data_IF_469400025472
#
_entry.id   IF_469400025472
#
_cell.length_a   1.000
_cell.length_b   1.000
_cell.length_c   1.000
_cell.angle_alpha   90.00
_cell.angle_beta   90.00
_cell.angle_gamma   90.00
#
_symmetry.space_group_name_H-M   'P 1'
#
loop_
_entity.id
_entity.type
_entity.pdbx_description
1 polymer ?
#
# COMPACT_ATOMS: atom_id res chain seq x y z
N UNK A 1 -0.57 -10.44 12.21
CA UNK A 1 -0.26 -9.36 11.92
C UNK A 1 0.28 -8.60 10.43
N UNK A 2 -1.10 -7.96 10.16
CA UNK A 2 -1.07 -7.86 8.42
C UNK A 2 -0.10 -6.86 8.76
N UNK A 3 0.82 -7.25 7.62
CA UNK A 3 1.99 -6.15 6.60
C UNK A 3 1.52 -5.84 5.42
N UNK A 4 2.14 -4.80 5.17
CA UNK A 4 1.37 -4.24 3.38
C UNK A 4 2.52 -3.54 2.84
N UNK A 5 2.76 -3.88 1.70
CA UNK A 5 4.07 -3.24 1.12
C UNK A 5 3.67 -2.53 -0.34
N UNK A 6 3.28 -0.98 -0.20
CA UNK A 6 2.90 -0.12 -0.79
C UNK A 6 4.07 0.09 -1.95
N UNK A 7 3.54 0.58 -3.63
CA UNK A 7 4.69 1.31 -4.50
C UNK A 7 3.50 2.09 -5.11
N UNK A 8 3.91 3.88 -4.83
CA UNK A 8 3.48 4.34 -5.65
C UNK A 8 4.10 5.08 -7.00
N UNK A 9 3.10 5.42 -7.82
CA UNK A 9 3.74 5.35 -9.48
C UNK A 9 3.08 6.98 -9.73
N UNK A 10 3.37 8.28 -10.48
CA UNK A 10 2.89 8.71 -11.21
C UNK A 10 2.81 8.46 -12.84
N UNK A 11 1.72 8.36 -13.38
CA UNK A 11 1.93 8.04 -14.52
C UNK A 11 1.82 9.11 -15.41
N UNK A 12 2.99 8.91 -16.57
CA UNK A 12 3.13 9.98 -17.32
C UNK A 12 1.89 10.77 -18.00
N UNK A 13 1.75 11.79 -18.67
CA UNK A 13 0.86 12.63 -19.46
C UNK A 13 0.45 11.68 -20.69
N UNK A 14 -1.05 11.29 -20.84
CA UNK A 14 -1.18 10.79 -21.73
C UNK A 14 -1.44 9.14 -21.41
N UNK A 15 -0.44 8.82 -20.70
CA UNK A 15 -0.21 7.24 -20.03
C UNK A 15 -0.52 6.91 -19.16
N UNK A 16 -1.56 7.35 -18.51
CA UNK A 16 -2.76 6.70 -17.15
C UNK A 16 -3.36 5.52 -17.51
N UNK A 17 -4.15 5.38 -18.66
CA UNK A 17 -4.39 3.95 -18.97
C UNK A 17 -3.49 3.04 -19.00
N UNK A 18 -2.35 3.01 -19.81
CA UNK A 18 -1.22 2.13 -20.01
C UNK A 18 -0.60 1.83 -18.79
N UNK A 19 -0.45 2.53 -17.65
CA UNK A 19 0.18 2.45 -16.55
C UNK A 19 -0.95 1.66 -15.72
N UNK A 20 -2.24 2.06 -15.92
CA UNK A 20 -3.32 0.87 -15.00
C UNK A 20 -3.54 -0.38 -15.27
N UNK A 21 -3.38 -0.42 -16.84
CA UNK A 21 -3.15 -2.03 -17.42
C UNK A 21 -2.12 -2.47 -17.23
N UNK A 22 -0.36 -1.87 -16.75
CA UNK A 22 0.78 -2.46 -16.46
C UNK A 22 0.09 -2.76 -15.28
N UNK A 23 -0.20 -2.39 -14.52
CA UNK A 23 -0.15 -2.91 -12.99
C UNK A 23 -1.56 -3.78 -13.02
N UNK A 24 -2.26 -3.75 -13.67
CA UNK A 24 -3.38 -4.93 -13.25
C UNK A 24 -2.84 -6.31 -14.29
N UNK A 25 -2.14 -6.01 -14.56
CA UNK A 25 -1.70 -7.29 -15.27
C UNK A 25 -0.50 -7.95 -14.30
N UNK A 26 0.14 -7.00 -13.48
CA UNK A 26 1.40 -7.48 -12.54
C UNK A 26 0.22 -7.69 -11.25
N UNK A 27 -0.74 -7.49 -10.93
CA UNK A 27 -1.31 -7.59 -9.77
C UNK A 27 -1.85 -9.24 -9.88
N UNK A 28 -2.60 -9.39 -11.04
CA UNK A 28 -3.16 -10.54 -11.94
C UNK A 28 -1.74 -11.34 -11.60
N UNK A 29 -0.59 -11.15 -12.34
CA UNK A 29 0.30 -12.37 -12.10
C UNK A 29 1.10 -12.45 -10.85
N UNK A 30 0.54 -11.68 -9.34
CA UNK A 30 1.21 -11.89 -8.50
C UNK A 30 -0.14 -12.63 -7.89
N UNK A 31 -1.13 -12.57 -7.97
CA UNK A 31 -2.63 -14.02 -7.83
C UNK A 31 -1.94 -14.93 -8.43
N UNK A 32 -1.68 -15.01 -9.21
CA UNK A 32 -1.66 -16.71 -10.53
C UNK A 32 -0.49 -17.29 -9.22
N UNK A 33 0.84 -16.53 -8.54
CA UNK A 33 1.76 -16.46 -7.59
C UNK A 33 1.39 -16.94 -6.26
N UNK A 34 0.05 -16.64 -5.75
CA UNK A 34 -0.76 -17.20 -4.40
C UNK A 34 -0.46 -15.77 -3.59
N UNK A 35 -0.11 -14.36 -4.15
CA UNK A 35 0.38 -13.15 -3.81
C UNK A 35 -0.72 -12.52 -3.72
N UNK A 36 -1.34 -12.12 -2.52
CA UNK A 36 -2.66 -10.97 -2.83
C UNK A 36 -2.70 -9.55 -3.10
N UNK A 37 -2.65 -8.94 -4.27
CA UNK A 37 -2.22 -7.11 -4.78
C UNK A 37 -3.52 -6.96 -4.80
N UNK A 38 -3.22 -5.42 -4.51
CA UNK A 38 -4.60 -4.63 -5.08
C UNK A 38 -3.90 -3.16 -6.09
N UNK A 39 -4.59 -3.11 -6.89
CA UNK A 39 -3.78 -1.30 -7.56
C UNK A 39 -5.52 -0.40 -7.04
N UNK A 40 -4.85 0.88 -6.31
CA UNK A 40 -5.27 1.92 -6.02
C UNK A 40 -5.37 3.07 -6.63
N UNK A 41 -6.23 3.76 -7.01
CA UNK A 41 -5.96 5.44 -7.33
C UNK A 41 -6.01 6.13 -6.15
N UNK A 42 -5.08 7.19 -6.06
CA UNK A 42 -5.54 8.71 -5.17
C UNK A 42 -6.20 9.17 -6.28
N UNK A 43 -7.32 9.97 -5.46
CA UNK A 43 -8.24 11.00 -5.89
C UNK A 43 -8.24 12.56 -5.39
N UNK A 44 -7.48 12.52 -4.42
CA UNK A 44 -7.66 13.81 -3.64
C UNK A 44 -5.96 13.48 -2.82
N UNK A 45 -5.58 15.01 -2.71
CA UNK A 45 -4.50 15.17 -2.30
C UNK A 45 -2.92 15.42 -2.82
N UNK A 46 -2.24 15.84 -2.51
CA UNK A 46 -0.39 15.43 -3.13
C UNK A 46 -0.37 15.00 -4.45
N UNK A 47 -0.73 13.85 -3.89
CA UNK A 47 -0.74 12.65 -4.58
C UNK A 47 -2.08 11.79 -5.75
N UNK A 48 -2.97 13.49 -5.93
CA UNK A 48 -3.77 12.83 -6.76
C UNK A 48 -3.55 12.49 -8.05
N UNK A 49 -4.07 11.36 -8.88
CA UNK A 49 -3.74 11.22 -10.00
C UNK A 49 -2.57 9.91 -10.07
N UNK A 50 -1.93 9.57 -9.11
CA UNK A 50 -1.24 8.70 -8.85
C UNK A 50 -1.37 7.35 -8.80
N UNK A 51 -0.84 6.31 -9.11
CA UNK A 51 -1.32 4.76 -8.53
C UNK A 51 -0.92 4.16 -7.39
N UNK A 52 -1.62 3.71 -6.65
CA UNK A 52 -0.66 2.79 -5.73
C UNK A 52 -1.10 1.14 -5.60
N UNK A 53 0.04 0.99 -6.09
CA UNK A 53 0.74 -0.84 -6.12
C UNK A 53 0.45 -1.49 -4.42
N UNK A 54 -0.22 -2.08 -3.63
CA UNK A 54 -0.37 -2.97 -2.98
C UNK A 54 -0.48 -4.42 -2.54
N UNK A 55 0.43 -5.03 -1.86
CA UNK A 55 0.60 -6.42 -1.46
C UNK A 55 0.69 -6.76 0.27
N UNK A 56 -0.46 -7.85 0.56
CA UNK A 56 -0.63 -8.35 2.10
C UNK A 56 -0.13 -9.53 2.33
N UNK A 57 0.78 -9.22 3.31
CA UNK A 57 1.13 -10.43 3.76
C UNK A 57 0.55 -10.68 5.33
N UNK A 58 0.92 -11.88 6.21
CA UNK A 58 0.16 -12.63 7.27
C UNK A 58 1.28 -11.43 8.15
N UNK A 59 2.88 -11.31 7.92
CA UNK A 59 3.79 -11.29 8.36
C UNK A 59 4.75 -10.48 7.84
N UNK A 60 5.82 -10.05 8.00
CA UNK A 60 6.71 -9.38 7.63
C UNK A 60 7.78 -10.61 6.59
N UNK A 61 8.05 -11.50 7.32
CA UNK A 61 8.82 -12.69 6.59
C UNK A 61 7.77 -13.30 5.64
N UNK A 62 6.73 -13.86 5.68
CA UNK A 62 6.23 -13.87 4.82
C UNK A 62 5.98 -12.78 3.36
N UNK A 63 5.75 -11.34 4.10
CA UNK A 63 6.55 -10.39 3.12
C UNK A 63 7.76 -10.18 1.97
N UNK A 64 9.07 -10.70 2.95
CA UNK A 64 9.81 -10.96 2.16
C UNK A 64 9.87 -11.77 1.41
N UNK A 65 9.10 -13.12 1.60
CA UNK A 65 9.43 -14.11 1.05
C UNK A 65 8.64 -13.73 -0.20
N UNK A 66 7.61 -13.35 -0.19
CA UNK A 66 6.77 -12.46 -1.68
C UNK A 66 7.44 -11.94 -2.43
N UNK A 67 8.57 -11.21 -1.93
CA UNK A 67 9.16 -9.93 -2.77
C UNK A 67 10.10 -10.91 -3.68
N UNK A 68 10.86 -11.85 -2.49
CA UNK A 68 11.72 -12.66 -3.32
C UNK A 68 11.45 -13.45 -4.17
N UNK A 69 10.40 -14.07 -4.19
CA UNK A 69 9.57 -15.03 -4.83
C UNK A 69 8.95 -14.28 -6.54
N UNK A 70 8.53 -13.04 -6.10
CA UNK A 70 8.05 -12.20 -7.21
C UNK A 70 9.66 -11.74 -8.06
N UNK A 71 10.66 -10.96 -7.42
CA UNK A 71 11.89 -10.73 -7.92
C UNK A 71 12.97 -11.75 -8.96
N UNK A 72 12.87 -13.19 -8.36
CA UNK A 72 13.62 -14.33 -8.97
C UNK A 72 12.42 -15.02 -10.34
N UNK A 73 10.92 -14.34 -10.35
CA UNK A 73 10.34 -15.08 -11.46
C UNK A 73 10.72 -14.50 -12.73
N UNK A 74 10.47 -15.38 -13.87
CA UNK A 74 10.66 -14.60 -14.90
C UNK A 74 9.75 -14.07 -15.74
N UNK A 75 8.64 -14.01 -15.07
CA UNK A 75 7.44 -12.98 -15.00
C UNK A 75 7.81 -11.47 -14.72
N UNK A 76 8.31 -11.30 -13.78
CA UNK A 76 8.86 -9.97 -13.24
C UNK A 76 10.16 -9.40 -14.28
N UNK A 77 11.38 -10.47 -14.72
CA UNK A 77 12.15 -9.97 -15.96
C UNK A 77 11.52 -9.69 -17.19
N UNK A 78 10.33 -10.39 -17.66
CA UNK A 78 9.51 -9.36 -18.84
C UNK A 78 8.88 -8.27 -18.30
N UNK A 79 8.40 -8.14 -17.28
CA UNK A 79 7.60 -6.79 -16.92
C UNK A 79 8.82 -6.01 -16.84
N UNK A 80 9.71 -6.46 -16.30
CA UNK A 80 10.83 -5.26 -16.64
C UNK A 80 11.08 -4.52 -17.70
N UNK A 81 11.77 -5.25 -18.49
CA UNK A 81 12.37 -4.81 -19.65
C UNK A 81 10.85 -4.46 -20.73
N UNK A 82 9.52 -4.73 -20.65
CA UNK A 82 8.56 -4.02 -21.28
C UNK A 82 8.13 -2.22 -20.27
N UNK A 83 8.58 -1.99 -19.46
CA UNK A 83 8.49 -0.96 -18.53
C UNK A 83 9.70 -0.14 -19.11
N UNK A 84 11.35 -0.76 -19.63
CA UNK A 84 12.60 0.37 -19.70
C UNK A 84 11.78 0.38 -21.45
N UNK A 85 11.27 -0.43 -22.36
CA UNK A 85 11.36 -0.40 -23.48
C UNK A 85 9.97 0.91 -23.75
N UNK A 86 9.16 1.19 -22.81
CA UNK A 86 8.33 2.03 -22.79
C UNK A 86 7.34 2.35 -21.33
N UNK A 87 8.25 3.55 -20.70
CA UNK A 87 8.31 4.01 -19.77
C UNK A 87 6.81 4.57 -19.12
N UNK A 88 6.01 4.44 -18.29
CA UNK A 88 4.54 5.16 -18.60
C UNK A 88 4.59 5.39 -17.52
N UNK A 89 5.45 5.83 -16.03
CA UNK A 89 5.19 6.25 -15.53
C UNK A 89 6.82 6.80 -14.43
N UNK A 90 6.77 7.56 -13.47
CA UNK A 90 7.86 7.90 -12.26
C UNK A 90 7.49 6.99 -10.91
N UNK A 91 8.15 6.52 -10.16
CA UNK A 91 7.76 6.46 -8.96
C UNK A 91 8.43 7.35 -8.28
N UNK A 92 7.02 7.43 -7.12
CA UNK A 92 6.82 9.07 -6.20
C UNK A 92 7.21 8.47 -5.24
N UNK A 93 6.82 7.17 -4.37
CA UNK A 93 6.76 6.59 -3.26
C UNK A 93 7.55 5.57 -3.41
N UNK A 94 8.54 4.94 -3.73
CA UNK A 94 9.43 3.50 -3.30
C UNK A 94 8.54 2.59 -2.64
N UNK A 95 9.03 1.15 -2.62
CA UNK A 95 8.24 0.21 -1.56
C UNK A 95 8.38 0.35 0.27
N UNK A 96 7.48 0.89 0.46
CA UNK A 96 7.52 1.22 1.86
C UNK A 96 6.44 -0.06 2.64
N UNK A 97 6.94 -0.32 3.50
CA UNK A 97 6.37 -1.39 4.03
C UNK A 97 5.54 -0.64 5.85
N UNK A 98 4.34 -1.30 5.55
CA UNK A 98 3.52 -1.06 7.04
C UNK A 98 3.07 -1.76 7.48
N UNK A 99 2.54 -1.88 8.89
CA UNK A 99 2.03 -2.86 9.61
C UNK A 99 0.51 -2.45 9.78
N UNK A 100 -0.43 -3.39 9.92
CA UNK A 100 -1.48 -3.37 11.31
C UNK A 100 -1.18 -3.04 12.72
N UNK A 101 -1.05 -1.89 13.10
CA UNK A 101 -1.23 -1.88 14.48
C UNK A 101 -1.85 -1.92 15.49
N UNK A 102 -3.50 -1.69 14.70
CA UNK A 102 -4.88 -1.56 15.33
C UNK A 102 -5.65 -1.64 14.44
N UNK A 103 -7.07 -2.22 14.74
CA UNK A 103 -8.19 -2.33 14.08
C UNK A 103 -7.79 -4.05 12.74
N UNK A 104 -8.70 -3.66 11.86
CA UNK A 104 -8.85 -4.79 10.95
C UNK A 104 -8.77 -4.19 9.43
N UNK A 105 -7.91 -4.50 8.65
CA UNK A 105 -8.22 -4.25 7.22
C UNK A 105 -8.81 -4.98 6.80
N UNK A 106 -10.42 -4.59 5.84
CA UNK A 106 -11.51 -4.97 5.18
C UNK A 106 -11.10 -4.87 4.09
N UNK A 107 -10.96 -6.06 3.06
CA UNK A 107 -10.73 -5.36 1.58
C UNK A 107 -12.03 -5.59 0.66
N UNK A 108 -13.21 -5.35 1.24
CA UNK A 108 -13.80 -5.04 0.95
C UNK A 108 -14.50 -3.79 0.62
N UNK A 109 -13.70 -2.94 1.16
CA UNK A 109 -14.00 -1.26 1.09
C UNK A 109 -13.01 -0.97 -0.18
N UNK A 110 -14.08 -0.23 -0.91
CA UNK A 110 -13.33 0.72 -2.16
C UNK A 110 -13.05 1.86 -1.84
N UNK A 111 -12.89 2.44 -0.91
CA UNK A 111 -12.18 3.88 -0.85
C UNK A 111 -11.99 4.00 0.60
N UNK A 112 -10.51 4.42 0.15
CA UNK A 112 -9.54 4.25 1.82
C UNK A 112 -9.29 6.01 1.60
N UNK A 113 -9.57 6.48 3.10
CA UNK A 113 -9.18 7.78 3.29
C UNK A 113 -7.56 7.69 4.15
N UNK A 114 -6.60 8.24 3.41
CA UNK A 114 -4.91 7.74 4.39
C UNK A 114 -4.61 9.33 5.08
N UNK A 115 -4.44 9.08 6.50
CA UNK A 115 -4.25 10.27 6.95
C UNK A 115 -2.86 9.97 7.53
N UNK A 116 -1.84 10.74 7.50
CA UNK A 116 -0.38 10.59 7.52
C UNK A 116 -0.12 11.79 9.58
N UNK A 117 0.33 11.27 10.33
CA UNK A 117 0.25 11.62 11.33
C UNK A 117 2.74 11.35 12.17
N UNK A 118 2.88 12.79 11.78
CA UNK A 118 4.32 12.23 12.91
C UNK A 118 4.24 12.49 13.73
N UNK A 119 4.71 11.55 14.67
CA UNK A 119 4.47 10.74 16.07
C UNK A 119 5.86 10.54 16.73
N UNK A 120 6.13 11.46 18.03
CA UNK A 120 7.45 10.78 18.49
C UNK A 120 7.07 9.44 19.13
N UNK A 121 8.15 8.55 19.35
CA UNK A 121 8.02 7.47 19.51
C UNK A 121 7.58 7.27 21.34
N UNK A 122 8.24 8.40 22.17
CA UNK A 122 7.19 8.05 23.47
C UNK A 122 5.73 8.53 23.44
N UNK A 123 5.34 9.22 22.13
CA UNK A 123 3.89 9.12 22.55
C UNK A 123 2.82 7.92 21.74
N UNK A 124 3.57 6.77 21.48
CA UNK A 124 2.89 5.82 20.72
C UNK A 124 2.10 5.39 21.86
N UNK A 125 2.41 4.91 23.05
CA UNK A 125 0.94 4.57 23.57
C UNK A 125 -0.08 5.61 23.64
N UNK A 126 -0.15 6.21 24.01
CA UNK A 126 -1.31 7.50 23.71
C UNK A 126 -2.11 7.87 22.55
N UNK A 127 -1.51 7.12 21.77
CA UNK A 127 -1.96 7.17 19.91
C UNK A 127 -2.78 5.53 19.87
N UNK A 128 -2.44 4.82 20.03
CA UNK A 128 -2.89 3.42 20.57
C UNK A 128 -4.22 3.75 21.51
N UNK A 129 -4.52 4.33 22.53
CA UNK A 129 -5.88 4.34 22.94
C UNK A 129 -6.44 5.29 22.44
N UNK A 130 -5.98 6.58 21.67
CA UNK A 130 -7.02 7.54 21.32
C UNK A 130 -7.55 6.81 20.10
N UNK A 131 -6.93 6.32 19.30
CA UNK A 131 -7.53 5.02 18.41
C UNK A 131 -8.56 4.26 18.58
N UNK A 132 -8.59 3.33 19.81
CA UNK A 132 -9.75 2.94 20.55
C UNK A 132 -11.04 3.68 20.59
N UNK A 133 -10.77 5.06 20.75
CA UNK A 133 -12.02 5.97 21.37
C UNK A 133 -12.19 6.73 19.63
N UNK A 134 -11.35 6.41 18.78
CA UNK A 134 -11.74 7.18 17.34
C UNK A 134 -12.49 6.08 16.74
N UNK A 135 -11.80 4.38 17.52
CA UNK A 135 -12.58 3.67 16.58
C UNK A 135 -13.89 3.87 16.79
N UNK A 136 -14.52 3.49 17.71
CA UNK A 136 -16.19 3.99 18.38
C UNK A 136 -16.88 4.72 17.78
N UNK A 137 -16.18 5.92 17.26
CA UNK A 137 -16.81 7.06 16.30
C UNK A 137 -16.92 6.61 15.21
N UNK A 138 -15.93 6.13 14.57
CA UNK A 138 -16.30 5.47 12.81
C UNK A 138 -16.95 4.40 12.74
N UNK A 139 -17.56 3.51 14.02
CA UNK A 139 -17.85 2.60 13.91
C UNK A 139 -19.13 3.00 13.65
N UNK A 140 -19.92 3.65 14.20
CA UNK A 140 -21.36 4.40 14.39
C UNK A 140 -21.55 4.75 13.20
N UNK A 141 -20.56 5.15 11.58
CA UNK A 141 -21.06 5.83 10.60
C UNK A 141 -20.67 4.62 9.69
N UNK A 142 -20.23 3.51 9.72
CA UNK A 142 -20.08 2.28 9.13
C UNK A 142 -18.72 2.74 8.70
N UNK A 143 -17.31 3.64 9.41
CA UNK A 143 -16.04 3.41 9.05
C UNK A 143 -15.55 2.65 9.59
N UNK A 144 -14.73 1.96 8.54
CA UNK A 144 -13.60 1.37 9.59
C UNK A 144 -12.46 1.78 9.40
N UNK A 145 -11.94 2.32 10.70
CA UNK A 145 -10.62 2.79 11.17
C UNK A 145 -9.40 1.36 11.04
N UNK A 146 -8.28 1.83 10.40
CA UNK A 146 -6.81 0.89 10.84
C UNK A 146 -5.61 1.65 11.02
N UNK A 147 -5.18 1.34 11.92
CA UNK A 147 -3.95 2.27 12.70
C UNK A 147 -2.62 1.26 11.67
N UNK A 148 -2.06 1.99 11.05
CA UNK A 148 -0.55 1.45 10.48
C UNK A 148 0.25 2.07 10.69
N UNK A 149 1.57 1.20 10.88
CA UNK A 149 3.02 1.62 11.36
C UNK A 149 3.86 1.52 10.41
N UNK A 150 4.76 2.20 10.33
CA UNK A 150 5.70 2.16 9.50
C UNK A 150 6.55 0.82 9.72
N UNK A 151 7.12 -0.18 8.94
CA UNK A 151 8.02 -0.97 8.91
C UNK A 151 9.57 -0.42 8.65
N UNK A 152 8.83 0.12 7.61
CA UNK A 152 10.60 0.53 7.27
C UNK A 152 10.46 2.32 7.28
N UNK A 153 11.88 3.17 7.28
CA UNK A 153 12.15 4.44 7.26
C UNK A 153 12.39 4.65 8.50
N UNK A 154 12.67 6.24 8.49
CA UNK A 154 13.60 6.61 9.35
C UNK A 154 12.27 7.35 10.51
N UNK A 155 11.28 7.60 9.45
CA UNK A 155 10.23 8.78 10.74
C UNK A 155 9.47 7.44 10.92
N UNK A 156 8.93 7.76 12.05
CA UNK A 156 7.39 7.46 12.60
C UNK A 156 5.93 7.79 12.34
N UNK A 157 5.83 7.74 10.95
CA UNK A 157 4.77 8.48 10.88
C UNK A 157 3.95 7.33 10.73
N UNK A 158 2.21 7.67 11.49
CA UNK A 158 1.05 7.12 11.91
C UNK A 158 0.20 7.40 10.64
N UNK A 159 -0.27 6.42 10.14
CA UNK A 159 -1.53 6.26 8.74
C UNK A 159 -2.65 5.75 9.80
N UNK A 160 -3.68 6.52 9.41
CA UNK A 160 -5.24 6.72 10.07
C UNK A 160 -5.86 6.13 8.44
N UNK A 161 -6.81 5.39 8.74
CA UNK A 161 -7.62 5.03 7.83
C UNK A 161 -8.93 5.68 8.04
#
# INVERSE_FOLDING_TARGET
MTVIATNTVRPHLGKAKLQLNNMLEVTKAFGDMGITARVSRVLFGQNAGCLVFSTFAANFTEAMADVQKVFSSEMWSKVQMRLDDNPASDIVMPLNLVRVAAGEMKPTHRVMNFRWYLMKKDKMPMAMEMFEEVKGMCEKVDVNPVLLTPVTGDDLSLIHI
#
